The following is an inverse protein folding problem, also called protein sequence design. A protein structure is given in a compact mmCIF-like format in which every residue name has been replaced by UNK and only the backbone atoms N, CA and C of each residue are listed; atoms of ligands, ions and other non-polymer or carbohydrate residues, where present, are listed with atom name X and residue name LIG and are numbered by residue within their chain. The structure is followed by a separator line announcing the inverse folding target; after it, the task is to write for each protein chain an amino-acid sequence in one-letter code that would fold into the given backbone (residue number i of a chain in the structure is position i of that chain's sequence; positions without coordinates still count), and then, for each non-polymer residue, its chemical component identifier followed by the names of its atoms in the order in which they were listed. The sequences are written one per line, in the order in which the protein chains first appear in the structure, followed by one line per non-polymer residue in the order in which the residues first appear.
data_IF_201288445776
#
_entry.id   IF_201288445776
#
_cell.length_a   1.000
_cell.length_b   1.000
_cell.length_c   1.000
_cell.angle_alpha   90.00
_cell.angle_beta   90.00
_cell.angle_gamma   90.00
#
_symmetry.space_group_name_H-M   'P 1'
#
loop_
_entity.id
_entity.type
_entity.pdbx_description
1 polymer ?
#
# COMPACT_ATOMS: atom_id res chain seq x y z
N UNK A 1 17.37 9.87 -0.08
CA UNK A 1 18.04 9.51 0.60
C UNK A 1 18.38 8.17 -0.16
N UNK A 2 20.14 7.65 -0.04
CA UNK A 2 20.41 6.40 -0.24
C UNK A 2 19.76 5.45 0.55
N UNK A 3 19.44 3.93 -0.24
CA UNK A 3 19.14 2.60 0.85
C UNK A 3 17.24 2.61 0.56
N UNK A 4 17.08 3.65 -0.34
CA UNK A 4 15.19 3.52 0.33
C UNK A 4 14.67 2.46 -1.05
N UNK A 5 13.89 1.44 -0.54
CA UNK A 5 13.60 0.42 -1.54
C UNK A 5 12.03 0.64 -1.86
N UNK A 6 11.76 0.85 -3.22
CA UNK A 6 10.12 1.08 -3.31
C UNK A 6 10.09 -0.96 -4.09
N UNK A 7 8.59 -0.77 -3.55
CA UNK A 7 8.32 -2.09 -4.13
C UNK A 7 6.52 -1.62 -5.04
N UNK A 8 5.93 -2.02 -6.08
CA UNK A 8 4.80 -2.32 -5.89
C UNK A 8 4.40 -3.85 -6.64
N UNK A 9 3.31 -3.93 -5.90
CA UNK A 9 2.90 -5.42 -6.56
C UNK A 9 2.04 -5.29 -7.77
N UNK A 10 2.18 -6.30 -8.49
CA UNK A 10 1.72 -6.16 -10.29
C UNK A 10 1.16 -7.25 -10.48
N UNK A 11 0.89 -8.29 -9.72
CA UNK A 11 0.05 -9.82 -10.06
C UNK A 11 0.84 -10.50 -7.89
N UNK A 12 0.45 -11.77 -8.30
CA UNK A 12 0.65 -12.73 -6.90
C UNK A 12 1.93 -13.37 -7.20
N UNK A 13 2.66 -13.12 -8.45
CA UNK A 13 3.72 -13.56 -8.45
C UNK A 13 4.64 -12.96 -9.13
N UNK A 14 4.09 -11.37 -9.68
CA UNK A 14 5.03 -10.22 -10.19
C UNK A 14 5.44 -9.15 -8.72
N UNK A 15 6.39 -8.29 -8.85
CA UNK A 15 6.96 -7.16 -7.94
C UNK A 15 7.51 -6.62 -8.61
N UNK A 16 6.93 -5.00 -8.81
CA UNK A 16 8.39 -4.12 -9.63
C UNK A 16 9.54 -4.20 -8.32
N UNK A 17 10.24 -3.94 -8.59
CA UNK A 17 11.54 -3.34 -7.32
C UNK A 17 12.20 -2.48 -7.85
N UNK A 18 12.59 -1.30 -6.93
CA UNK A 18 13.61 -0.37 -6.74
C UNK A 18 14.07 -0.43 -5.86
N UNK A 19 15.92 -0.08 -5.84
CA UNK A 19 16.64 0.28 -4.42
C UNK A 19 17.02 1.96 -5.29
N UNK A 20 17.01 2.46 -4.15
CA UNK A 20 17.89 4.02 -4.49
C UNK A 20 18.98 3.76 -4.72
N UNK A 21 20.24 4.33 -5.45
CA UNK A 21 21.34 4.26 -5.74
C UNK A 21 22.13 2.24 -5.61
N UNK A 22 21.58 1.48 -5.91
CA UNK A 22 21.51 -0.07 -5.88
C UNK A 22 20.94 -0.56 -7.77
N UNK A 23 22.02 -1.43 -7.90
CA UNK A 23 21.72 -2.31 -9.24
C UNK A 23 20.20 -3.41 -8.66
N UNK A 24 19.85 -2.88 -9.68
CA UNK A 24 18.58 -3.99 -9.76
C UNK A 24 18.91 -5.24 -9.69
N UNK A 25 17.99 -6.10 -8.69
CA UNK A 25 18.39 -7.58 -9.25
C UNK A 25 17.76 -8.13 -10.52
N UNK A 26 18.15 -9.35 -10.63
CA UNK A 26 18.02 -9.53 -12.45
C UNK A 26 16.91 -9.79 -12.35
N UNK A 27 16.12 -9.64 -13.68
CA UNK A 27 14.40 -10.28 -13.76
C UNK A 27 14.45 -11.39 -13.72
N UNK A 28 13.53 -11.65 -12.97
CA UNK A 28 12.93 -13.51 -13.13
C UNK A 28 14.00 -13.73 -11.30
N UNK A 29 14.55 -12.57 -10.57
CA UNK A 29 15.05 -13.56 -9.28
C UNK A 29 13.84 -13.32 -8.47
N UNK A 30 13.64 -15.14 -8.25
CA UNK A 30 12.46 -15.41 -7.25
C UNK A 30 13.05 -15.07 -5.26
N UNK A 31 11.89 -14.32 -4.99
CA UNK A 31 12.27 -14.04 -3.33
C UNK A 31 12.30 -15.41 -2.63
N UNK A 32 12.96 -15.64 -1.67
CA UNK A 32 12.30 -16.61 -0.56
C UNK A 32 11.46 -15.92 0.15
N UNK A 33 11.10 -17.67 0.63
CA UNK A 33 9.50 -17.57 1.01
C UNK A 33 9.74 -16.56 2.58
N UNK A 34 10.44 -16.20 3.08
CA UNK A 34 10.69 -15.30 4.00
C UNK A 34 10.69 -13.76 3.77
N UNK A 35 11.06 -13.48 2.53
CA UNK A 35 11.12 -11.97 2.19
C UNK A 35 9.70 -12.30 1.09
N UNK A 36 9.04 -12.50 0.49
CA UNK A 36 7.57 -12.93 0.19
C UNK A 36 6.68 -12.71 1.45
N UNK A 37 7.02 -13.41 2.47
CA UNK A 37 6.25 -13.43 3.54
C UNK A 37 6.04 -11.75 4.28
N UNK A 38 7.43 -11.44 4.12
CA UNK A 38 7.55 -9.92 4.60
C UNK A 38 6.73 -8.94 3.95
N UNK A 39 7.05 -9.06 1.97
CA UNK A 39 6.17 -7.98 1.78
C UNK A 39 5.20 -8.18 1.74
N UNK A 40 4.44 -9.36 1.75
CA UNK A 40 2.80 -9.82 1.94
C UNK A 40 2.24 -9.24 3.52
N UNK A 41 3.31 -9.32 4.49
CA UNK A 41 2.58 -8.18 5.99
C UNK A 41 2.44 -6.72 5.35
N UNK A 42 3.42 -6.25 4.79
CA UNK A 42 3.81 -4.79 4.39
C UNK A 42 2.60 -4.74 3.79
N UNK A 43 2.38 -5.45 2.75
CA UNK A 43 0.92 -5.08 1.90
C UNK A 43 0.02 -4.53 2.74
N UNK A 44 -0.53 -6.00 3.40
CA UNK A 44 -1.54 -6.66 4.18
C UNK A 44 -1.78 -4.62 5.33
N UNK A 45 -0.58 -4.46 6.20
CA UNK A 45 -0.50 -3.54 7.37
C UNK A 45 -0.96 -2.25 6.47
N UNK A 46 -0.34 -1.97 5.30
CA UNK A 46 -0.55 -1.11 4.76
C UNK A 46 -2.21 -0.92 3.54
N UNK A 47 -2.82 -1.50 3.77
CA UNK A 47 -4.09 -2.03 3.01
C UNK A 47 -4.98 -1.07 3.99
N UNK A 48 -5.62 0.08 3.37
CA UNK A 48 -6.48 0.98 4.37
C UNK A 48 -7.87 0.05 4.27
N UNK A 49 -8.11 0.13 3.16
CA UNK A 49 -9.82 -0.49 3.28
C UNK A 49 -9.89 -1.73 2.96
N UNK A 50 -9.98 -2.17 1.78
CA UNK A 50 -10.06 -3.62 1.24
C UNK A 50 -8.42 -4.39 0.93
N UNK A 51 -8.99 -6.31 1.44
CA UNK A 51 -8.09 -6.31 0.74
C UNK A 51 -8.83 -8.14 0.16
N UNK A 52 -8.78 -7.86 -1.13
CA UNK A 52 -9.26 -9.08 -1.95
C UNK A 52 -7.71 -10.10 -1.95
N UNK A 53 -8.46 -11.31 -1.53
CA UNK A 53 -7.84 -12.68 -1.68
C UNK A 53 -9.16 -13.45 -1.93
N UNK A 54 -8.07 -14.57 -2.55
CA UNK A 54 -8.65 -15.99 -3.39
C UNK A 54 -9.12 -17.07 -2.18
N UNK A 55 -8.00 -17.22 -0.73
CA UNK A 55 -7.67 -17.66 0.09
C UNK A 55 -8.00 -16.74 1.47
N UNK A 56 -9.14 -16.99 2.30
CA UNK A 56 -9.44 -16.10 3.31
C UNK A 56 -8.71 -16.54 4.43
N UNK A 57 -8.44 -17.97 4.92
CA UNK A 57 -8.43 -18.43 6.25
C UNK A 57 -7.18 -17.45 7.45
N UNK A 58 -6.23 -16.60 6.60
CA UNK A 58 -5.61 -16.18 7.98
C UNK A 58 -5.73 -14.28 8.04
N UNK A 59 -6.99 -14.12 6.83
CA UNK A 59 -7.26 -12.68 6.58
C UNK A 59 -7.87 -11.74 8.30
N UNK A 60 -8.44 -12.83 9.01
CA UNK A 60 -9.29 -11.84 10.19
C UNK A 60 -8.15 -12.10 11.39
N UNK A 61 -6.91 -13.03 11.05
CA UNK A 61 -5.68 -12.97 12.49
C UNK A 61 -4.88 -11.86 11.32
N UNK A 62 -4.87 -11.29 9.92
CA UNK A 62 -3.84 -10.71 10.06
C UNK A 62 -4.28 -9.05 10.03
N UNK A 63 -5.73 -9.25 9.26
CA UNK A 63 -6.18 -7.79 9.69
C UNK A 63 -8.14 -7.64 9.88
N UNK A 64 -8.25 -8.20 11.16
CA UNK A 64 -9.35 -7.89 12.30
C UNK A 64 -10.53 -6.92 11.54
N UNK A 65 -11.64 -6.93 10.98
CA UNK A 65 -12.51 -5.88 10.35
C UNK A 65 -13.10 -5.10 12.16
N UNK A 66 -12.84 -4.45 11.69
CA UNK A 66 -13.43 -2.67 13.10
C UNK A 66 -14.53 -2.50 12.29
N UNK A 67 -15.71 -2.51 13.08
CA UNK A 67 -17.11 -2.09 12.85
C UNK A 67 -16.93 -0.95 13.61
N UNK A 68 -17.16 0.29 13.22
CA UNK A 68 -17.24 1.73 13.92
C UNK A 68 -18.36 2.85 13.00
N UNK A 69 -19.01 3.33 13.33
CA UNK A 69 -19.88 4.64 12.86
C UNK A 69 -19.11 5.64 12.72
N UNK A 70 -18.29 6.13 13.47
CA UNK A 70 -17.42 7.33 13.63
C UNK A 70 -16.51 7.02 12.38
N UNK A 71 -15.29 6.26 12.29
CA UNK A 71 -14.97 5.72 11.44
C UNK A 71 -15.38 5.83 9.83
N UNK A 72 -16.56 5.51 10.03
CA UNK A 72 -17.46 5.87 8.36
C UNK A 72 -18.04 7.10 8.35
N UNK A 73 -18.54 7.34 8.91
CA UNK A 73 -19.07 9.20 9.15
C UNK A 73 -17.38 9.93 8.52
N UNK A 74 -16.60 10.03 9.54
CA UNK A 74 -15.37 10.31 9.56
C UNK A 74 -14.85 10.61 7.54
N UNK A 75 -14.61 9.60 7.59
CA UNK A 75 -14.78 8.77 6.00
C UNK A 75 -15.46 9.31 4.93
N UNK A 76 -16.53 8.93 4.86
CA UNK A 76 -17.46 9.75 3.97
C UNK A 76 -17.65 11.52 4.03
N UNK A 77 -17.45 11.78 5.37
CA UNK A 77 -16.64 13.55 5.30
C UNK A 77 -15.65 13.68 4.43
N UNK A 78 -14.40 13.15 4.69
CA UNK A 78 -13.28 13.11 3.84
C UNK A 78 -13.55 13.02 2.35
N UNK A 79 -14.23 11.84 1.95
CA UNK A 79 -14.51 11.68 0.70
C UNK A 79 -15.42 12.80 0.19
N UNK A 80 -16.34 13.57 0.71
CA UNK A 80 -17.27 14.58 0.45
C UNK A 80 -16.13 16.23 0.07
N UNK A 81 -15.33 16.19 0.85
CA UNK A 81 -14.54 17.48 1.38
C UNK A 81 -13.00 17.32 0.26
N UNK A 82 -13.00 16.13 -0.33
CA UNK A 82 -11.70 15.47 -0.85
C UNK A 82 -11.15 17.04 -1.99
N UNK A 83 -12.53 17.06 -2.55
CA UNK A 83 -12.36 17.71 -4.25
C UNK A 83 -11.82 19.32 -3.48
N UNK A 84 -12.34 19.97 -3.00
CA UNK A 84 -12.14 20.95 -2.02
C UNK A 84 -10.67 21.13 -2.15
N UNK A 85 -10.48 19.90 -0.98
CA UNK A 85 -9.34 20.10 -0.11
C UNK A 85 -7.80 20.11 -1.37
N UNK A 86 -8.20 18.63 -2.08
CA UNK A 86 -7.18 18.83 -3.18
C UNK A 86 -6.77 20.01 -3.57
N UNK A 87 -7.96 20.71 -4.55
CA UNK A 87 -8.05 21.65 -5.10
C UNK A 87 -6.97 22.87 -4.63
N UNK A 88 -7.58 23.16 -3.34
CA UNK A 88 -6.93 24.25 -2.67
C UNK A 88 -5.15 23.75 -2.50
N UNK A 89 -5.06 22.67 -1.43
CA UNK A 89 -3.75 22.55 -1.78
C UNK A 89 -2.75 22.25 -3.18
N UNK A 90 -3.89 22.00 -4.41
CA UNK A 90 -2.47 21.88 -5.59
C UNK A 90 -2.89 23.22 -5.88
N UNK A 91 -4.02 24.67 -5.96
CA UNK A 91 -3.20 25.97 -5.90
C UNK A 91 -2.27 26.59 -5.03
N UNK A 92 -1.86 26.32 -4.10
CA UNK A 92 -1.10 26.90 -3.05
C UNK A 92 0.11 26.23 -2.91
N UNK A 93 0.28 24.84 -4.07
CA UNK A 93 1.83 24.11 -3.77
C UNK A 93 2.71 25.55 -4.91
N UNK A 94 3.77 25.61 -4.08
CA UNK A 94 4.99 26.55 -4.73
C UNK A 94 5.22 25.82 -6.18
N UNK A 95 5.15 26.44 -7.29
CA UNK A 95 5.94 26.36 -8.58
C UNK A 95 7.29 26.78 -8.27
N UNK A 96 8.23 25.36 -8.19
CA UNK A 96 9.89 25.40 -8.17
C UNK A 96 10.34 25.04 -9.28
#
# INVERSE_FOLDING_TARGET
MPDTKLFLPLSPRHLLFACVGYRLPQRGTTLSLTEAAFIRTMILNGANRYVFATNIQDIDEIKSRTVSRDLFDADAKLWAEWHESQSREEAEYPDL
#
